data_IF_808881814398
#
_entry.id   IF_808881814398
#
_cell.length_a   1.000
_cell.length_b   1.000
_cell.length_c   1.000
_cell.angle_alpha   90.00
_cell.angle_beta   90.00
_cell.angle_gamma   90.00
#
_symmetry.space_group_name_H-M   'P 1'
#
loop_
_entity.id
_entity.type
_entity.pdbx_description
1 polymer ?
#
# COMPACT_ATOMS: atom_id res chain seq x y z
N UNK A 1 4.95 24.74 27.49
CA UNK A 1 3.68 23.97 27.17
C UNK A 1 4.45 23.17 26.25
N UNK A 2 4.81 21.94 26.26
CA UNK A 2 5.44 20.71 25.29
C UNK A 2 4.79 20.37 24.77
N UNK A 3 4.72 19.87 23.24
CA UNK A 3 3.08 19.46 22.80
C UNK A 3 4.29 18.13 21.99
N UNK A 4 4.22 17.05 22.71
CA UNK A 4 4.59 15.90 22.11
C UNK A 4 4.46 15.83 21.22
N UNK A 5 5.29 15.48 20.07
CA UNK A 5 4.43 15.04 18.59
C UNK A 5 3.80 13.50 18.89
N UNK A 6 3.08 12.69 18.40
CA UNK A 6 2.42 11.66 18.16
C UNK A 6 3.77 11.01 17.62
N UNK A 7 4.15 10.04 18.29
CA UNK A 7 5.45 9.03 17.82
C UNK A 7 4.28 7.92 17.55
N UNK A 8 4.20 7.78 16.08
CA UNK A 8 3.28 6.97 14.88
C UNK A 8 4.34 5.77 14.69
N UNK A 9 4.12 4.98 15.49
CA UNK A 9 4.64 3.30 15.15
C UNK A 9 5.48 2.93 14.21
N UNK A 10 6.84 2.54 14.64
CA UNK A 10 7.62 1.47 14.30
C UNK A 10 6.91 0.37 13.73
N UNK A 11 6.64 -0.57 13.00
CA UNK A 11 6.24 -2.01 12.88
C UNK A 11 7.20 -2.55 13.98
N UNK A 12 6.16 -2.60 15.00
CA UNK A 12 6.69 -2.87 16.34
C UNK A 12 5.51 -4.40 16.92
N UNK A 13 4.97 -5.38 15.64
CA UNK A 13 3.68 -6.21 15.60
C UNK A 13 5.24 -7.20 15.54
N UNK A 14 4.47 -8.64 15.87
CA UNK A 14 4.91 -10.19 16.19
C UNK A 14 4.83 -10.68 14.47
N UNK A 15 6.00 -11.40 14.08
CA UNK A 15 5.91 -11.74 12.73
C UNK A 15 4.14 -12.07 12.49
N UNK A 16 4.03 -12.59 13.20
CA UNK A 16 2.48 -12.92 12.63
C UNK A 16 1.50 -11.76 12.27
N UNK A 17 1.64 -10.37 13.21
CA UNK A 17 0.92 -9.66 12.49
C UNK A 17 1.56 -9.18 11.41
N UNK A 18 2.87 -9.11 11.00
CA UNK A 18 3.56 -8.76 9.59
C UNK A 18 2.83 -9.49 8.43
N UNK A 19 2.55 -10.80 8.85
CA UNK A 19 1.99 -12.07 7.64
C UNK A 19 0.65 -11.14 7.81
N UNK A 20 -0.04 -11.24 8.59
CA UNK A 20 -1.60 -10.64 8.18
C UNK A 20 -1.72 -9.44 7.61
N UNK A 21 -0.77 -8.05 7.77
CA UNK A 21 -0.79 -7.13 7.52
C UNK A 21 -0.18 -7.18 5.72
N UNK A 22 1.16 -8.05 5.76
CA UNK A 22 1.25 -8.58 4.27
C UNK A 22 0.08 -9.16 3.28
N UNK A 23 -0.74 -10.27 4.22
CA UNK A 23 -1.84 -10.37 3.39
C UNK A 23 -3.18 -9.82 2.76
N UNK A 24 -3.28 -8.90 4.14
CA UNK A 24 -4.01 -7.78 3.44
C UNK A 24 -4.12 -7.05 2.30
N UNK A 25 -2.89 -6.72 2.63
CA UNK A 25 -1.96 -5.58 1.11
C UNK A 25 -2.30 -6.50 0.09
N UNK A 26 -2.08 -7.66 -0.34
CA UNK A 26 -1.87 -9.12 -1.54
C UNK A 26 -3.89 -9.05 -1.22
N UNK A 27 -4.20 -8.50 -0.77
CA UNK A 27 -5.89 -8.64 -1.09
C UNK A 27 -6.08 -10.24 -0.93
N UNK A 28 -6.17 -10.63 0.14
CA UNK A 28 -6.02 -12.10 0.78
C UNK A 28 -6.87 -12.00 1.69
N UNK A 29 -8.05 -13.11 1.91
CA UNK A 29 -8.60 -13.35 3.37
C UNK A 29 -7.89 -13.98 4.73
N UNK A 30 -6.50 -13.87 4.45
CA UNK A 30 -6.00 -14.69 5.75
C UNK A 30 -4.58 -14.16 5.26
N UNK A 31 -3.49 -14.54 6.35
CA UNK A 31 -2.18 -13.80 6.35
C UNK A 31 -1.05 -14.70 5.35
N UNK A 32 -0.49 -14.03 4.37
CA UNK A 32 0.61 -14.83 4.17
C UNK A 32 1.85 -16.09 5.30
N UNK A 33 2.27 -16.99 4.32
CA UNK A 33 3.18 -17.69 5.08
C UNK A 33 4.62 -16.59 5.76
N UNK A 34 5.01 -16.84 6.59
CA UNK A 34 6.31 -16.65 6.83
C UNK A 34 7.30 -16.18 5.83
N UNK A 35 7.61 -17.74 5.09
CA UNK A 35 8.74 -17.10 3.73
C UNK A 35 8.48 -16.64 3.11
N UNK A 36 6.82 -16.66 2.78
CA UNK A 36 6.52 -15.38 1.84
C UNK A 36 6.86 -13.71 2.01
N UNK A 37 6.51 -13.94 3.78
CA UNK A 37 6.74 -12.02 3.80
C UNK A 37 8.70 -12.40 3.77
N UNK A 38 9.37 -13.44 4.16
CA UNK A 38 10.62 -13.04 4.20
C UNK A 38 11.18 -12.99 3.03
N UNK A 39 11.06 -13.73 1.90
CA UNK A 39 11.33 -13.77 0.57
C UNK A 39 10.93 -12.13 -0.35
N UNK A 40 9.86 -11.60 0.27
CA UNK A 40 9.34 -10.27 -0.36
C UNK A 40 10.36 -9.37 0.15
N UNK A 41 10.63 -9.49 1.50
CA UNK A 41 11.75 -8.30 2.38
C UNK A 41 13.53 -8.77 1.41
N UNK A 42 13.38 -9.75 1.17
CA UNK A 42 15.29 -10.08 0.90
C UNK A 42 15.15 -10.00 -0.66
N UNK A 43 13.95 -9.98 -1.70
CA UNK A 43 14.12 -10.00 -2.92
C UNK A 43 13.07 -9.03 -3.30
N UNK A 44 13.50 -7.74 -3.48
CA UNK A 44 12.20 -6.34 -4.29
C UNK A 44 12.01 -7.06 -5.32
N UNK A 45 12.54 -7.74 -6.38
CA UNK A 45 11.67 -8.25 -8.00
C UNK A 45 10.71 -8.83 -7.55
N UNK A 46 10.80 -9.93 -6.53
CA UNK A 46 10.09 -10.89 -5.64
C UNK A 46 8.34 -10.23 -5.04
N UNK A 47 8.88 -9.56 -4.54
CA UNK A 47 8.18 -8.01 -3.54
C UNK A 47 7.06 -7.56 -4.90
N UNK A 48 7.77 -6.70 -5.89
CA UNK A 48 7.35 -6.42 -6.85
C UNK A 48 6.32 -7.03 -8.08
N UNK A 49 6.58 -8.42 -7.63
CA UNK A 49 5.31 -9.04 -8.71
C UNK A 49 4.26 -9.41 -7.70
N UNK A 50 4.55 -9.82 -6.56
CA UNK A 50 3.72 -10.57 -5.81
C UNK A 50 2.24 -9.08 -5.55
N UNK A 51 3.02 -7.68 -5.58
CA UNK A 51 1.83 -6.81 -5.80
C UNK A 51 1.58 -6.42 -7.31
N UNK A 52 2.31 -6.37 -7.90
CA UNK A 52 1.62 -6.54 -9.88
C UNK A 52 0.49 -7.75 -9.59
N UNK A 53 0.82 -9.00 -9.12
CA UNK A 53 0.37 -10.17 -9.05
C UNK A 53 -1.48 -9.86 -8.35
N UNK A 54 -1.30 -9.37 -6.98
CA UNK A 54 -2.83 -9.29 -6.77
C UNK A 54 -4.15 -8.66 -7.32
N UNK A 55 -4.16 -8.46 -8.51
CA UNK A 55 -5.53 -8.84 -9.30
C UNK A 55 -5.77 -10.08 -9.89
N UNK A 56 -4.22 -11.09 -9.95
CA UNK A 56 -4.75 -12.28 -10.78
C UNK A 56 -4.47 -13.66 -9.89
N UNK A 57 -5.48 -13.79 -9.37
CA UNK A 57 -5.25 -15.21 -8.31
C UNK A 57 -4.01 -16.09 -8.75
N UNK A 58 -4.81 -16.74 -9.99
CA UNK A 58 -3.93 -17.55 -10.67
C UNK A 58 -2.06 -17.17 -10.68
N UNK A 59 -1.59 -15.79 -10.61
CA UNK A 59 -0.29 -15.60 -10.80
C UNK A 59 0.27 -15.70 -9.34
N UNK A 60 -0.81 -14.73 -8.78
CA UNK A 60 -0.52 -14.50 -7.65
C UNK A 60 -0.74 -15.71 -6.43
N UNK A 61 -1.74 -16.68 -6.62
CA UNK A 61 -1.32 -18.46 -5.99
C UNK A 61 0.33 -18.65 -6.35
N UNK A 62 0.34 -18.74 -8.19
CA UNK A 62 1.63 -19.39 -8.06
C UNK A 62 3.14 -18.47 -7.78
N UNK A 63 3.00 -17.32 -7.02
CA UNK A 63 3.79 -16.76 -6.49
C UNK A 63 3.80 -16.98 -5.04
N UNK A 64 2.76 -17.07 -3.78
CA UNK A 64 2.90 -17.31 -2.80
C UNK A 64 3.12 -18.83 -2.46
N UNK A 65 2.82 -19.79 -3.56
CA UNK A 65 3.64 -21.08 -3.57
C UNK A 65 4.90 -21.45 -4.10
N UNK A 66 5.56 -20.14 -4.61
CA UNK A 66 7.43 -20.52 -5.08
C UNK A 66 8.10 -19.36 -4.48
N UNK A 67 8.23 -18.77 -3.07
CA UNK A 67 8.42 -17.98 -2.59
C UNK A 67 10.10 -18.57 -2.84
N UNK A 68 10.96 -17.30 -3.57
CA UNK A 68 12.45 -17.81 -3.59
C UNK A 68 13.01 -18.14 -2.63
N UNK A 69 14.51 -18.88 -2.75
CA UNK A 69 15.10 -19.31 -1.59
C UNK A 69 15.99 -18.23 -1.21
N UNK A 70 15.83 -17.82 -0.16
CA UNK A 70 16.71 -16.34 0.38
C UNK A 70 17.94 -17.29 1.17
N UNK A 71 19.11 -17.41 0.59
CA UNK A 71 20.29 -17.60 1.28
C UNK A 71 20.64 -17.36 2.01
N UNK A 72 20.10 -17.18 3.42
CA UNK A 72 21.19 -16.44 5.07
C UNK A 72 22.80 -16.36 5.00
N UNK A 73 23.42 -16.49 3.87
CA UNK A 73 24.26 -16.95 3.82
C UNK A 73 25.59 -15.35 3.57
N UNK A 74 24.84 -14.77 2.12
CA UNK A 74 25.28 -14.22 1.51
C UNK A 74 25.75 -12.47 1.76
N UNK A 75 25.50 -11.94 2.82
CA UNK A 75 25.55 -10.56 3.13
C UNK A 75 26.32 -10.38 4.39
N UNK A 76 27.39 -11.41 4.89
CA UNK A 76 28.28 -11.32 6.10
C UNK A 76 29.42 -11.09 5.30
N UNK A 77 30.22 -10.89 4.08
CA UNK A 77 31.55 -10.93 3.55
C UNK A 77 32.47 -9.47 3.57
N UNK A 78 31.58 -8.36 4.35
CA UNK A 78 32.49 -7.01 4.30
C UNK A 78 32.62 -6.67 5.61
N UNK A 79 32.53 -7.03 7.07
CA UNK A 79 32.22 -7.00 7.82
C UNK A 79 32.83 -7.85 9.07
N UNK A 80 33.98 -7.72 9.37
CA UNK A 80 34.46 -8.14 11.00
C UNK A 80 34.55 -10.26 11.02
N UNK A 81 36.06 -10.22 10.56
CA UNK A 81 37.18 -11.06 12.03
C UNK A 81 36.59 -9.99 13.24
N UNK A 82 35.89 -10.94 13.69
CA UNK A 82 35.84 -11.18 15.44
C UNK A 82 34.67 -11.96 15.90
N UNK A 83 34.92 -12.79 16.29
CA UNK A 83 33.83 -13.48 17.93
C UNK A 83 32.76 -13.65 17.36
N UNK A 84 32.83 -15.36 17.91
CA UNK A 84 31.73 -16.00 18.39
C UNK A 84 30.72 -15.26 18.72
N UNK A 85 29.66 -16.05 18.39
CA UNK A 85 28.27 -15.31 18.68
C UNK A 85 27.22 -15.39 17.74
N UNK A 86 26.61 -16.87 17.60
CA UNK A 86 25.29 -16.80 17.41
C UNK A 86 24.37 -15.36 16.83
N UNK A 87 23.82 -15.33 15.29
CA UNK A 87 23.37 -14.38 15.26
C UNK A 87 22.46 -14.40 15.48
N UNK A 88 21.48 -13.59 16.72
CA UNK A 88 20.24 -13.67 17.02
C UNK A 88 19.48 -13.66 16.09
N UNK A 89 18.64 -13.84 15.81
CA UNK A 89 17.25 -13.80 15.14
C UNK A 89 16.35 -12.22 15.19
N UNK A 90 17.30 -11.64 16.04
CA UNK A 90 16.41 -10.28 16.30
C UNK A 90 17.14 -8.83 15.94
N UNK A 91 18.26 -9.12 15.07
CA UNK A 91 19.32 -8.16 15.04
C UNK A 91 18.87 -7.91 13.04
N UNK A 92 18.40 -9.65 12.85
CA UNK A 92 18.06 -9.41 11.46
C UNK A 92 16.57 -8.98 10.92
N UNK A 93 15.68 -9.18 11.70
CA UNK A 93 14.09 -8.83 11.76
C UNK A 93 13.84 -7.24 11.31
N UNK A 94 15.14 -6.19 12.34
CA UNK A 94 14.97 -4.87 12.48
C UNK A 94 15.13 -4.58 11.42
N UNK A 95 16.58 -4.56 10.25
CA UNK A 95 17.14 -4.29 8.70
C UNK A 95 15.83 -4.53 8.27
N UNK A 96 15.55 -6.28 7.71
CA UNK A 96 14.50 -6.98 7.28
C UNK A 96 13.18 -5.77 6.60
N UNK A 97 12.63 -5.89 8.41
CA UNK A 97 11.14 -4.66 8.08
C UNK A 97 11.90 -3.29 7.66
N UNK A 98 12.98 -2.69 8.01
CA UNK A 98 12.57 -1.32 7.54
C UNK A 98 13.10 -0.75 5.85
N UNK A 99 13.79 -1.96 5.36
CA UNK A 99 13.63 -1.74 3.59
C UNK A 99 12.53 -2.17 2.97
N UNK A 100 12.01 -3.53 3.63
CA UNK A 100 10.33 -3.37 3.20
C UNK A 100 9.13 -2.46 3.50
N UNK A 101 9.38 -1.77 4.79
CA UNK A 101 8.39 -0.93 5.15
C UNK A 101 8.82 0.35 4.52
N UNK A 102 9.66 0.63 3.80
CA UNK A 102 10.51 1.96 2.85
C UNK A 102 9.82 1.88 1.58
N UNK A 103 9.70 0.59 1.01
CA UNK A 103 9.13 0.30 -0.42
C UNK A 103 7.82 0.18 -0.17
N UNK A 104 7.21 -0.41 1.02
CA UNK A 104 5.51 -0.36 1.15
C UNK A 104 5.46 0.96 1.14
N UNK A 105 5.99 1.69 2.17
CA UNK A 105 5.38 2.93 2.50
C UNK A 105 5.56 4.21 0.83
N UNK A 106 6.52 3.53 0.29
CA UNK A 106 6.39 4.29 -1.01
C UNK A 106 5.20 3.64 -2.39
N UNK A 107 4.99 2.74 -2.05
CA UNK A 107 3.69 1.70 -2.99
C UNK A 107 2.43 1.68 -2.11
N UNK A 108 2.54 1.88 -1.07
CA UNK A 108 1.03 2.18 -0.07
C UNK A 108 0.82 2.91 0.79
N UNK A 109 1.57 4.25 0.57
CA UNK A 109 1.70 5.16 1.29
C UNK A 109 0.11 5.88 0.87
N UNK A 110 -0.92 5.63 2.00
CA UNK A 110 -1.83 6.50 2.07
C UNK A 110 -1.83 8.43 2.28
N UNK A 111 -2.46 9.26 1.46
CA UNK A 111 -2.11 10.53 2.10
C UNK A 111 -3.15 10.92 3.22
N UNK A 112 -2.13 11.70 4.36
CA UNK A 112 -2.71 12.28 5.76
C UNK A 112 -4.27 12.25 5.76
N UNK A 113 -5.15 12.03 6.41
CA UNK A 113 -7.02 11.67 6.71
C UNK A 113 -7.44 13.04 6.80
N UNK A 114 -6.50 14.13 6.79
CA UNK A 114 -7.00 15.53 6.37
C UNK A 114 -6.71 15.67 4.97
N UNK A 115 -5.51 15.51 3.73
CA UNK A 115 -5.23 15.46 2.81
C UNK A 115 -6.79 14.70 1.94
N UNK A 116 -7.08 12.90 2.51
CA UNK A 116 -7.57 12.63 1.89
C UNK A 116 -9.40 13.39 2.13
N UNK A 117 -9.43 13.65 3.21
CA UNK A 117 -10.80 14.25 3.39
C UNK A 117 -11.35 15.71 2.64
N UNK A 118 -10.05 16.31 2.45
CA UNK A 118 -9.97 17.18 1.77
C UNK A 118 -10.16 16.90 -0.21
N UNK A 119 -9.68 16.37 -0.31
CA UNK A 119 -10.27 15.70 -1.81
C UNK A 119 -11.07 14.77 -2.09
N UNK A 120 -11.69 14.17 -1.13
CA UNK A 120 -12.71 13.61 -1.02
C UNK A 120 -14.02 14.99 -1.03
N UNK A 121 -13.47 15.65 -0.53
CA UNK A 121 -14.82 17.16 -0.42
C UNK A 121 -14.99 17.55 -1.64
N UNK A 122 -14.01 17.96 -2.10
CA UNK A 122 -14.08 18.40 -3.71
C UNK A 122 -14.54 17.40 -4.69
N UNK A 123 -14.60 16.33 -4.46
CA UNK A 123 -15.18 14.98 -5.58
C UNK A 123 -16.68 15.10 -5.24
N UNK A 124 -17.13 15.35 -4.01
CA UNK A 124 -18.27 15.19 -3.49
C UNK A 124 -19.27 16.17 -4.23
N UNK A 125 -18.56 17.88 -4.57
CA UNK A 125 -19.30 18.60 -4.96
C UNK A 125 -19.33 18.43 -6.66
N UNK A 126 -18.16 18.14 -7.06
CA UNK A 126 -17.86 18.02 -8.38
C UNK A 126 -18.86 17.13 -9.60
N UNK A 127 -18.98 18.10 -10.37
CA UNK A 127 -19.69 18.15 -11.63
C UNK A 127 -19.60 16.57 -12.11
N UNK A 128 -18.65 16.28 -12.14
CA UNK A 128 -17.92 14.91 -13.08
C UNK A 128 -18.43 13.63 -12.02
N UNK A 129 -18.57 13.89 -10.81
CA UNK A 129 -18.57 12.86 -9.90
C UNK A 129 -20.42 11.59 -9.93
N UNK A 130 -19.97 10.78 -10.26
CA UNK A 130 -21.30 9.93 -10.54
C UNK A 130 -21.40 8.48 -10.13
N UNK A 131 -22.48 8.17 -10.05
CA UNK A 131 -22.78 6.77 -8.81
C UNK A 131 -22.30 5.53 -10.20
N UNK A 132 -21.71 4.78 -9.87
CA UNK A 132 -20.94 3.63 -10.09
C UNK A 132 -22.74 2.57 -10.74
N UNK A 133 -22.20 2.16 -12.26
CA UNK A 133 -23.18 1.83 -13.26
C UNK A 133 -23.23 0.22 -12.20
N UNK A 134 -24.28 0.38 -12.57
CA UNK A 134 -24.95 -1.27 -11.93
C UNK A 134 -24.86 -2.34 -13.22
N UNK A 135 -23.46 -2.77 -13.60
CA UNK A 135 -23.02 -3.50 -14.79
C UNK A 135 -22.25 -4.94 -13.98
N UNK A 136 -22.27 -5.99 -13.68
CA UNK A 136 -22.17 -7.03 -13.00
C UNK A 136 -19.91 -6.47 -12.94
N UNK A 137 -19.30 -6.39 -13.46
CA UNK A 137 -18.21 -6.09 -13.94
C UNK A 137 -17.49 -5.16 -12.34
N UNK A 138 -18.14 -4.46 -12.14
CA UNK A 138 -18.33 -3.69 -10.94
C UNK A 138 -18.22 -4.46 -10.27
N UNK A 139 -18.72 -5.13 -9.65
CA UNK A 139 -19.04 -5.94 -8.23
C UNK A 139 -17.74 -6.32 -7.62
N UNK A 140 -16.74 -6.62 -8.88
CA UNK A 140 -16.04 -7.31 -8.24
C UNK A 140 -14.60 -6.99 -7.02
N UNK A 141 -15.12 -5.19 -7.58
CA UNK A 141 -14.08 -4.29 -7.11
C UNK A 141 -14.49 -3.68 -5.65
N UNK A 142 -16.01 -3.91 -5.06
CA UNK A 142 -16.33 -3.01 -4.39
C UNK A 142 -16.21 -4.71 -3.08
N UNK A 143 -16.16 -5.83 -3.14
CA UNK A 143 -15.93 -6.64 -2.43
C UNK A 143 -15.91 -6.31 -0.78
N UNK A 144 -14.98 -5.51 -0.58
CA UNK A 144 -13.92 -5.23 0.56
C UNK A 144 -14.57 -3.53 1.45
N UNK A 145 -15.92 -3.10 0.65
CA UNK A 145 -16.60 -2.27 1.66
C UNK A 145 -18.13 -2.44 1.80
N UNK A 146 -18.35 -2.81 2.69
CA UNK A 146 -19.67 -2.98 3.23
C UNK A 146 -19.79 -2.67 4.65
N UNK A 147 -20.24 -1.76 5.29
CA UNK A 147 -20.37 -1.12 6.46
C UNK A 147 -21.39 0.09 6.06
N UNK A 148 -21.31 0.85 5.43
CA UNK A 148 -22.34 2.06 5.66
C UNK A 148 -23.48 2.02 3.92
N UNK A 149 -24.63 2.24 3.54
CA UNK A 149 -25.03 2.43 2.88
C UNK A 149 -25.29 3.16 1.82
N UNK A 150 -23.71 3.93 1.95
CA UNK A 150 -23.64 4.46 0.53
C UNK A 150 -22.80 4.24 -0.82
N UNK A 151 -23.74 3.92 -1.84
CA UNK A 151 -23.38 3.75 -3.45
C UNK A 151 -21.85 4.59 -3.34
N UNK A 152 -20.63 3.23 -3.97
CA UNK A 152 -19.82 3.71 -4.06
C UNK A 152 -19.83 4.82 -5.73
N UNK A 153 -18.86 6.08 -5.60
CA UNK A 153 -18.88 6.82 -6.41
C UNK A 153 -17.87 6.81 -7.25
N UNK A 154 -17.59 7.38 -8.20
CA UNK A 154 -16.54 7.17 -9.56
C UNK A 154 -16.56 8.66 -9.77
N UNK A 155 -15.18 8.70 -10.69
CA UNK A 155 -14.85 9.76 -11.42
C UNK A 155 -15.38 10.33 -12.90
N UNK A 156 -15.66 10.17 -13.42
CA UNK A 156 -16.52 10.59 -14.98
C UNK A 156 -15.79 10.77 -15.65
N UNK A 157 -14.37 11.76 -15.51
CA UNK A 157 -13.23 12.29 -16.56
C UNK A 157 -12.29 10.98 -16.53
N UNK A 158 -11.90 9.70 -15.24
CA UNK A 158 -10.96 8.96 -15.71
C UNK A 158 -11.17 7.67 -15.12
N UNK A 159 -12.95 7.49 -14.85
CA UNK A 159 -13.33 5.88 -14.26
C UNK A 159 -13.05 5.40 -13.10
N UNK A 160 -12.25 6.13 -12.08
CA UNK A 160 -11.55 5.64 -11.31
C UNK A 160 -12.33 5.77 -9.63
N UNK A 161 -12.11 4.79 -9.08
CA UNK A 161 -13.72 4.51 -7.94
C UNK A 161 -12.68 6.24 -6.66
N UNK A 162 -13.86 6.71 -6.31
CA UNK A 162 -13.04 8.13 -5.77
C UNK A 162 -12.27 7.58 -4.24
N UNK A 163 -13.09 6.89 -3.49
CA UNK A 163 -12.60 6.25 -2.11
C UNK A 163 -10.84 6.27 -2.15
N UNK A 164 -10.60 5.54 -3.89
CA UNK A 164 -9.58 4.86 -3.65
C UNK A 164 -8.61 6.03 -4.28
N UNK A 165 -8.79 6.34 -5.57
CA UNK A 165 -8.22 7.60 -5.71
C UNK A 165 -7.67 8.88 -4.98
N UNK A 166 -8.34 9.40 -3.95
CA UNK A 166 -8.19 10.19 -3.25
C UNK A 166 -7.07 9.94 -1.92
N UNK A 167 -7.07 8.07 -1.85
CA UNK A 167 -6.13 7.91 -0.49
C UNK A 167 -4.93 7.93 -1.01
N UNK A 168 -4.42 8.00 -2.42
CA UNK A 168 -2.57 7.59 -3.09
C UNK A 168 -2.48 8.56 -3.39
N UNK A 169 -1.17 8.60 -2.75
CA UNK A 169 -0.26 10.43 -2.65
C UNK A 169 0.08 10.69 -4.03
N UNK A 170 0.37 9.70 -5.02
CA UNK A 170 0.84 9.64 -6.07
C UNK A 170 -0.19 10.33 -7.46
N UNK A 171 -1.48 9.93 -7.09
CA UNK A 171 -2.57 10.53 -7.59
C UNK A 171 -2.88 12.03 -8.01
N UNK A 172 -3.36 12.77 -8.61
CA UNK A 172 -3.56 13.67 -8.77
C UNK A 172 -5.18 14.05 -9.85
N UNK A 173 -6.00 14.70 -9.21
CA UNK A 173 -6.95 15.03 -9.86
C UNK A 173 -6.53 15.60 -11.64
N UNK A 174 -7.75 14.89 -12.63
CA UNK A 174 -7.35 15.29 -14.13
C UNK A 174 -8.25 16.13 -14.53
N UNK A 175 -9.00 17.29 -13.36
CA UNK A 175 -9.26 17.96 -13.89
C UNK A 175 -8.92 19.81 -13.46
N UNK A 176 -8.83 20.50 -13.92
CA UNK A 176 -8.55 21.92 -13.65
C UNK A 176 -9.18 22.19 -12.81
N UNK A 177 -8.62 23.35 -11.69
CA UNK A 177 -9.68 24.35 -10.71
C UNK A 177 -10.04 25.29 -11.66
N UNK A 178 -11.52 25.66 -11.08
CA UNK A 178 -12.25 26.34 -12.26
C UNK A 178 -11.99 27.87 -11.80
N UNK A 179 -11.34 28.07 -10.87
CA UNK A 179 -10.87 29.50 -10.52
C UNK A 179 -9.50 29.82 -10.03
N UNK A 180 -8.82 28.71 -9.76
CA UNK A 180 -7.29 28.70 -9.40
C UNK A 180 -6.20 27.93 -10.77
N UNK A 181 -5.53 29.22 -11.38
CA UNK A 181 -5.02 28.69 -12.32
C UNK A 181 -3.46 27.93 -12.13
N UNK A 182 -3.25 26.95 -12.85
CA UNK A 182 -2.05 26.13 -12.55
C UNK A 182 -2.40 24.75 -11.08
N UNK A 183 -3.29 25.30 -10.79
CA UNK A 183 -4.15 23.77 -9.85
C UNK A 183 -4.90 23.06 -10.31
N UNK A 184 -5.42 21.73 -9.58
CA UNK A 184 -6.33 20.68 -9.97
C UNK A 184 -7.64 20.91 -9.27
N UNK A 185 -8.59 20.65 -9.44
CA UNK A 185 -9.56 20.50 -8.29
C UNK A 185 -9.49 20.35 -6.93
N UNK A 186 -8.45 19.33 -6.54
CA UNK A 186 -8.09 19.25 -5.31
C UNK A 186 -7.09 20.12 -4.78
N UNK A 187 -7.09 21.48 -5.22
CA UNK A 187 -6.17 22.76 -5.06
C UNK A 187 -4.77 22.35 -5.01
N UNK A 188 -4.29 21.29 -5.53
CA UNK A 188 -3.06 20.74 -5.84
C UNK A 188 -2.26 20.70 -6.84
N UNK A 189 -0.95 21.77 -6.92
CA UNK A 189 -0.22 21.99 -8.23
C UNK A 189 -0.60 20.93 -9.28
N UNK A 190 -0.70 21.80 -10.79
CA UNK A 190 -0.57 20.45 -11.71
C UNK A 190 1.20 20.05 -12.33
N UNK A 191 0.94 18.76 -11.88
CA UNK A 191 2.19 18.62 -11.98
C UNK A 191 1.95 17.89 -13.83
N UNK A 192 3.13 18.75 -14.25
CA UNK A 192 3.40 18.47 -15.85
C UNK A 192 4.51 17.24 -16.21
#
# INVERSE_FOLDING_TARGET
MESAAPEMGAFTGTIEEQCRQFGSILGLEGPVSEEVLFAAVHDPSYAHNLLSARRSEMFLNYLLSNPPKVDSASEAETEAKSAEGTPSNMVLAKKVGHALWKWAKAGFATVEDEIYRKRMDACTVCPHSQSKPDKLLYNALSKSAASDGTAEKICGKCGCVLSKKTKLPTESCPDNHPELAGMTRWEEPITV
#
